data_IF_893912466263
#
_entry.id   IF_893912466263
#
_cell.length_a   1.000
_cell.length_b   1.000
_cell.length_c   1.000
_cell.angle_alpha   90.00
_cell.angle_beta   90.00
_cell.angle_gamma   90.00
#
_symmetry.space_group_name_H-M   'P 1'
#
loop_
_entity.id
_entity.type
_entity.pdbx_description
1 polymer ?
#
# COMPACT_ATOMS: atom_id res chain seq x y z
N UNK A 1 19.10 -17.25 33.46
CA UNK A 1 17.52 -16.73 33.04
C UNK A 1 17.53 -15.43 32.38
N UNK A 2 17.47 -15.31 30.88
CA UNK A 2 18.14 -14.24 30.45
C UNK A 2 16.81 -13.20 30.89
N UNK A 3 16.45 -12.34 31.66
CA UNK A 3 15.86 -11.34 31.43
C UNK A 3 15.72 -10.37 30.15
N UNK A 4 15.06 -10.59 29.05
CA UNK A 4 15.35 -9.64 28.33
C UNK A 4 15.16 -8.22 28.54
N UNK A 5 16.11 -7.32 27.53
CA UNK A 5 16.32 -6.07 27.59
C UNK A 5 14.69 -5.57 28.37
N UNK A 6 14.69 -4.62 29.36
CA UNK A 6 13.36 -3.87 28.75
C UNK A 6 12.37 -2.99 27.57
N UNK A 7 13.73 -2.24 27.35
CA UNK A 7 13.76 -1.57 26.34
C UNK A 7 13.25 -2.53 24.65
N UNK A 8 14.38 -4.20 24.59
CA UNK A 8 14.03 -4.80 23.69
C UNK A 8 12.42 -5.40 23.68
N UNK A 9 12.34 -5.61 24.51
CA UNK A 9 11.03 -6.52 25.07
C UNK A 9 10.13 -5.72 24.54
N UNK A 10 9.71 -4.10 24.96
CA UNK A 10 9.08 -3.77 24.95
C UNK A 10 8.83 -2.86 23.58
N UNK A 11 9.97 -2.85 22.61
CA UNK A 11 10.25 -2.49 21.16
C UNK A 11 9.70 -3.93 20.32
N UNK A 12 9.84 -4.79 20.67
CA UNK A 12 9.55 -6.18 19.86
C UNK A 12 8.03 -6.10 19.83
N UNK A 13 7.49 -5.95 21.05
CA UNK A 13 5.81 -6.16 21.43
C UNK A 13 5.65 -4.94 20.34
N UNK A 14 6.04 -3.77 20.17
CA UNK A 14 5.13 -2.96 19.21
C UNK A 14 5.42 -2.72 17.97
N UNK A 15 6.80 -3.37 17.23
CA UNK A 15 7.71 -3.27 16.54
C UNK A 15 6.48 -2.94 14.69
N UNK A 16 5.69 -4.20 14.51
CA UNK A 16 4.94 -4.75 14.38
C UNK A 16 3.83 -3.62 14.15
N UNK A 17 3.01 -2.94 15.20
CA UNK A 17 2.13 -1.87 15.02
C UNK A 17 2.57 -0.59 14.18
N UNK A 18 4.30 -0.33 14.80
CA UNK A 18 5.17 0.92 14.20
C UNK A 18 5.33 0.76 12.70
N UNK A 19 5.90 -0.17 12.09
CA UNK A 19 5.92 -0.77 11.34
C UNK A 19 4.43 -0.39 10.54
N UNK A 20 3.47 -0.73 10.85
CA UNK A 20 2.36 -0.71 10.25
C UNK A 20 1.88 1.05 10.03
N UNK A 21 1.99 1.32 11.36
CA UNK A 21 1.95 2.93 11.27
C UNK A 21 2.61 3.56 10.36
N UNK A 22 3.73 3.43 10.19
CA UNK A 22 4.96 4.12 9.52
C UNK A 22 4.73 3.93 7.63
N UNK A 23 4.35 2.64 7.42
CA UNK A 23 4.07 2.07 6.24
C UNK A 23 2.44 3.00 5.97
N UNK A 24 1.82 2.86 6.24
CA UNK A 24 0.43 3.71 6.19
C UNK A 24 0.55 4.91 6.03
N UNK A 25 1.49 5.82 6.93
CA UNK A 25 2.14 7.13 6.34
C UNK A 25 2.92 7.30 5.18
N UNK A 26 3.79 6.46 5.35
CA UNK A 26 4.99 6.62 3.78
C UNK A 26 4.33 6.01 2.58
N UNK A 27 3.77 5.32 2.60
CA UNK A 27 3.15 4.35 1.41
C UNK A 27 4.87 3.66 0.43
N UNK A 28 5.79 4.01 1.48
CA UNK A 28 6.77 2.95 1.09
C UNK A 28 7.64 2.02 2.23
N UNK A 29 8.29 0.90 2.34
CA UNK A 29 8.47 0.09 2.92
C UNK A 29 9.79 0.49 3.23
N UNK A 30 10.67 0.66 2.72
CA UNK A 30 11.69 1.08 2.79
C UNK A 30 11.98 2.20 4.09
N UNK A 31 11.03 3.41 3.71
CA UNK A 31 11.04 4.67 4.40
C UNK A 31 10.65 4.04 5.69
N UNK A 32 9.49 3.27 5.67
CA UNK A 32 9.09 2.80 6.89
C UNK A 32 9.90 2.10 8.19
N UNK A 33 10.69 0.92 7.52
CA UNK A 33 11.85 0.42 8.47
C UNK A 33 12.70 1.44 8.41
N UNK A 34 12.99 2.16 8.02
CA UNK A 34 14.03 2.77 8.10
C UNK A 34 13.33 4.15 9.56
N UNK A 35 12.59 4.27 9.30
CA UNK A 35 11.47 5.10 10.56
C UNK A 35 11.25 4.39 11.85
N UNK A 36 11.13 3.20 11.60
CA UNK A 36 10.87 2.56 13.03
C UNK A 36 12.44 2.12 13.09
N UNK A 37 13.60 1.50 12.52
CA UNK A 37 14.44 1.78 13.05
C UNK A 37 15.54 3.11 13.53
N UNK A 38 14.72 3.96 13.27
CA UNK A 38 15.18 5.68 14.14
C UNK A 38 14.63 5.54 15.03
N UNK A 39 13.33 4.88 15.12
CA UNK A 39 12.18 4.95 16.46
C UNK A 39 13.08 4.15 17.45
N UNK A 40 13.77 2.88 17.44
CA UNK A 40 14.92 2.39 18.13
C UNK A 40 15.99 2.64 18.78
N UNK A 41 16.74 3.46 17.96
CA UNK A 41 17.84 4.31 18.01
C UNK A 41 17.49 5.68 19.14
N UNK A 42 16.59 5.74 18.83
CA UNK A 42 15.64 6.40 19.82
C UNK A 42 15.55 6.11 21.27
N UNK A 43 14.28 5.16 21.19
CA UNK A 43 13.75 4.40 22.00
C UNK A 43 14.69 3.47 23.03
N UNK A 44 16.24 2.86 22.77
CA UNK A 44 17.15 2.53 23.35
C UNK A 44 18.21 3.37 24.33
N UNK A 45 17.63 4.66 24.48
CA UNK A 45 18.63 5.84 24.96
C UNK A 45 17.64 6.46 25.88
N UNK A 46 15.89 6.21 25.76
CA UNK A 46 15.05 7.09 26.85
C UNK A 46 15.34 6.31 28.09
N UNK A 47 14.64 7.01 28.95
CA UNK A 47 15.10 6.54 30.65
C UNK A 47 13.82 6.51 30.36
N UNK A 48 13.39 5.00 31.18
CA UNK A 48 12.20 4.80 31.15
C UNK A 48 11.02 4.71 32.15
N UNK A 49 12.18 5.40 33.29
CA UNK A 49 11.60 6.05 34.50
C UNK A 49 10.46 7.18 34.06
N UNK A 50 10.72 7.90 33.07
CA UNK A 50 10.00 9.46 32.30
C UNK A 50 8.86 8.28 31.57
N UNK A 51 8.94 7.70 31.24
CA UNK A 51 8.43 6.91 29.96
C UNK A 51 6.67 6.34 30.61
N UNK A 52 5.45 6.97 30.88
CA UNK A 52 3.94 7.17 30.85
C UNK A 52 4.17 5.40 30.32
N UNK A 53 3.95 5.01 29.12
CA UNK A 53 3.63 3.96 28.77
C UNK A 53 4.77 3.81 26.81
N UNK A 54 5.35 2.49 27.39
CA UNK A 54 6.30 2.26 25.81
C UNK A 54 5.20 2.94 24.31
N UNK A 55 4.58 2.21 24.36
CA UNK A 55 3.10 2.25 23.27
C UNK A 55 3.14 3.38 23.21
N UNK A 56 2.82 4.69 23.38
CA UNK A 56 2.78 5.51 23.74
C UNK A 56 3.83 6.72 23.29
N UNK A 57 5.07 6.71 23.67
CA UNK A 57 6.67 6.93 23.49
C UNK A 57 6.89 6.43 21.96
N UNK A 58 6.65 4.90 21.69
CA UNK A 58 6.88 4.51 20.54
C UNK A 58 6.16 5.41 19.37
N UNK A 59 4.74 4.90 19.22
CA UNK A 59 3.60 5.95 18.51
C UNK A 59 4.08 7.65 18.36
N UNK A 60 4.41 8.08 19.22
CA UNK A 60 4.70 9.64 19.23
C UNK A 60 6.11 9.58 18.73
N UNK A 61 7.34 8.67 18.64
CA UNK A 61 8.50 9.08 17.96
C UNK A 61 8.17 8.89 16.73
N UNK A 62 7.80 7.45 16.22
CA UNK A 62 7.60 6.72 15.09
C UNK A 62 6.89 8.01 14.04
N UNK A 63 5.15 8.48 14.64
CA UNK A 63 4.42 9.25 13.80
C UNK A 63 5.41 10.72 13.32
N UNK A 64 6.16 11.72 14.55
CA UNK A 64 6.55 12.63 14.30
C UNK A 64 7.76 12.06 13.02
N UNK A 65 8.79 10.97 13.21
CA UNK A 65 9.44 10.70 12.33
C UNK A 65 8.74 10.52 10.98
N UNK A 66 7.87 10.01 10.86
CA UNK A 66 6.69 10.00 9.42
C UNK A 66 6.65 11.38 9.26
N UNK A 67 6.33 12.71 9.76
CA UNK A 67 6.20 13.89 9.50
C UNK A 67 6.67 14.07 8.69
N UNK A 68 7.73 14.35 9.49
CA UNK A 68 8.89 14.94 8.91
C UNK A 68 9.58 14.75 7.55
N UNK A 69 9.80 13.12 7.37
CA UNK A 69 9.33 12.16 6.21
C UNK A 69 8.86 12.59 5.19
N UNK A 70 7.23 12.61 5.50
CA UNK A 70 6.09 12.85 4.43
C UNK A 70 6.61 14.34 3.75
N UNK A 71 7.07 15.42 4.50
CA UNK A 71 7.31 16.57 3.83
C UNK A 71 8.24 16.25 2.49
N UNK A 72 9.42 15.71 2.89
CA UNK A 72 10.34 15.80 1.61
C UNK A 72 9.90 14.49 0.67
N UNK A 73 9.06 13.33 0.92
CA UNK A 73 8.40 12.33 0.48
C UNK A 73 7.62 13.36 -0.69
N UNK A 74 7.12 14.03 -0.24
CA UNK A 74 6.02 14.95 -1.23
C UNK A 74 7.04 15.94 -2.46
N UNK A 75 7.78 16.53 -2.02
CA UNK A 75 8.11 16.98 -2.84
C UNK A 75 9.31 16.26 -3.72
N UNK A 76 9.10 14.89 -3.21
CA UNK A 76 9.86 13.59 -4.07
C UNK A 76 9.11 13.20 -5.00
N UNK A 77 7.58 13.16 -4.82
CA UNK A 77 6.45 12.84 -5.52
C UNK A 77 5.90 13.54 -6.77
N UNK A 78 5.97 15.19 -6.18
CA UNK A 78 5.61 16.45 -7.15
C UNK A 78 6.88 16.26 -8.14
N UNK A 79 8.10 15.86 -7.97
CA UNK A 79 9.21 15.28 -9.59
C UNK A 79 9.18 13.94 -9.84
N UNK A 80 7.73 13.33 -9.16
CA UNK A 80 7.67 11.94 -9.65
C UNK A 80 7.43 11.96 -11.26
N UNK A 81 8.33 10.63 -12.34
CA UNK A 81 7.18 10.89 -13.62
C UNK A 81 6.93 9.46 -13.66
N UNK A 82 5.34 10.33 -13.85
CA UNK A 82 4.21 9.32 -14.37
C UNK A 82 3.25 8.84 -12.82
N UNK A 83 2.24 7.88 -12.98
CA UNK A 83 1.41 7.57 -11.98
C UNK A 83 2.54 6.72 -10.68
N UNK A 84 2.68 7.56 -9.62
CA UNK A 84 2.52 6.89 -8.36
C UNK A 84 1.95 5.60 -7.90
N UNK A 85 2.55 4.38 -7.51
CA UNK A 85 1.88 3.54 -7.10
C UNK A 85 2.58 3.65 -5.54
N UNK A 86 1.94 3.12 -4.01
CA UNK A 86 2.51 2.70 -3.14
C UNK A 86 3.61 1.98 -3.32
N UNK A 87 4.55 1.29 -2.43
CA UNK A 87 5.02 0.20 -2.38
C UNK A 87 4.79 -0.91 -2.36
N UNK A 88 4.67 -2.12 -3.00
CA UNK A 88 3.98 -3.46 -3.08
C UNK A 88 4.30 -3.91 -1.26
N UNK A 89 3.49 -3.53 -0.41
CA UNK A 89 3.96 -4.48 0.95
C UNK A 89 3.41 -6.08 0.94
N UNK A 90 3.95 -6.92 1.31
CA UNK A 90 3.90 -8.42 1.00
C UNK A 90 3.89 -8.71 2.62
N UNK A 91 2.54 -9.23 3.11
CA UNK A 91 2.77 -9.95 4.34
C UNK A 91 3.93 -10.98 4.41
N UNK A 92 4.75 -10.92 5.47
CA UNK A 92 5.93 -11.85 6.02
C UNK A 92 5.42 -13.57 5.98
N UNK A 93 5.70 -14.03 4.95
CA UNK A 93 5.11 -15.35 4.98
C UNK A 93 6.36 -16.16 6.15
N UNK A 94 5.94 -16.11 6.82
CA UNK A 94 6.26 -17.13 7.65
C UNK A 94 5.65 -16.65 9.52
N UNK A 95 4.19 -16.61 10.01
CA UNK A 95 3.77 -17.18 11.32
C UNK A 95 2.47 -17.63 11.22
N UNK A 96 3.02 -18.91 11.56
CA UNK A 96 2.08 -19.99 11.75
C UNK A 96 1.36 -19.98 13.16
N UNK A 97 0.74 -18.87 13.66
CA UNK A 97 0.34 -18.54 14.95
C UNK A 97 -1.39 -18.27 13.98
N UNK A 98 -1.98 -18.77 14.64
CA UNK A 98 -4.10 -18.74 14.20
C UNK A 98 -4.21 -17.38 14.67
N UNK A 99 -3.95 -16.31 15.46
CA UNK A 99 -4.14 -15.24 16.42
C UNK A 99 -3.91 -14.00 15.43
N UNK A 100 -3.43 -14.35 14.68
CA UNK A 100 -3.16 -13.19 13.23
C UNK A 100 -4.26 -12.72 12.63
N UNK A 101 -5.29 -12.98 12.96
CA UNK A 101 -6.86 -12.39 12.58
C UNK A 101 -7.83 -11.45 12.94
N UNK A 102 -6.91 -9.97 13.13
CA UNK A 102 -7.81 -9.18 13.16
C UNK A 102 -6.45 -7.62 12.28
N UNK A 103 -7.44 -7.55 11.47
CA UNK A 103 -7.05 -6.10 10.81
C UNK A 103 -5.85 -5.44 10.59
N UNK A 104 -5.33 -4.87 9.33
CA UNK A 104 -5.86 -4.52 7.83
C UNK A 104 -4.84 -5.00 7.08
N UNK A 105 -4.65 -5.50 6.04
CA UNK A 105 -4.04 -4.96 5.03
C UNK A 105 -4.10 -4.07 4.44
N UNK A 106 -3.11 -2.98 4.13
CA UNK A 106 -3.71 -1.72 3.52
C UNK A 106 -4.13 -2.05 2.22
N UNK A 107 -5.31 -1.71 1.95
CA UNK A 107 -5.69 -1.88 0.00
C UNK A 107 -4.70 -0.59 -0.76
N UNK A 108 -4.25 -0.87 -1.34
CA UNK A 108 -3.65 0.31 -2.92
C UNK A 108 -4.70 1.39 -2.57
N UNK A 109 -5.82 1.15 -2.81
CA UNK A 109 -6.62 2.56 -2.85
C UNK A 109 -6.64 3.15 -1.97
N UNK A 110 -7.04 2.35 -0.91
CA UNK A 110 -6.62 3.64 0.48
C UNK A 110 -5.18 4.28 0.64
N UNK A 111 -4.43 3.73 0.53
CA UNK A 111 -3.15 3.96 0.15
C UNK A 111 -2.91 5.29 -0.28
N UNK A 112 -3.35 5.19 -1.84
CA UNK A 112 -3.80 6.31 -3.04
C UNK A 112 -4.37 7.38 -2.08
N UNK A 113 -5.61 7.20 -2.05
CA UNK A 113 -6.36 8.19 -1.18
C UNK A 113 -5.86 8.63 -0.37
N UNK A 114 -4.80 8.39 0.85
CA UNK A 114 -4.49 8.77 1.89
C UNK A 114 -2.95 9.98 1.13
N UNK A 115 -2.31 9.78 0.27
CA UNK A 115 -1.58 10.17 -0.68
C UNK A 115 -2.25 11.76 -1.18
N UNK A 116 -3.30 12.07 -1.35
CA UNK A 116 -3.91 12.98 -1.39
C UNK A 116 -4.14 14.05 -0.60
N UNK A 117 -4.00 13.42 1.04
CA UNK A 117 -4.34 14.55 1.95
C UNK A 117 -3.22 15.12 2.19
N UNK A 118 -3.39 15.96 2.94
CA UNK A 118 -2.41 16.59 3.83
C UNK A 118 -1.56 16.13 4.80
N UNK A 119 -0.02 15.58 4.64
CA UNK A 119 0.61 14.97 5.83
C UNK A 119 -0.20 14.94 7.11
N UNK A 120 -0.35 16.30 7.65
CA UNK A 120 -1.25 16.35 9.13
C UNK A 120 -2.41 15.46 9.76
N UNK A 121 -3.27 15.97 7.87
CA UNK A 121 -4.72 15.13 8.04
C UNK A 121 -4.41 13.72 8.03
N UNK A 122 -3.39 13.38 7.07
CA UNK A 122 -3.13 11.96 6.99
C UNK A 122 -2.76 11.33 8.23
N UNK A 123 -2.02 12.13 9.10
CA UNK A 123 -1.59 11.23 10.51
C UNK A 123 -2.18 11.66 11.49
N UNK A 124 -3.02 12.56 11.23
CA UNK A 124 -4.52 12.50 12.39
C UNK A 124 -4.71 11.64 11.92
N UNK A 125 -5.71 11.07 10.82
CA UNK A 125 -6.81 10.05 10.42
C UNK A 125 -6.33 8.42 10.69
N UNK A 126 -5.08 8.48 10.51
CA UNK A 126 -4.27 7.29 10.56
C UNK A 126 -4.47 6.64 12.16
N UNK A 127 -3.83 7.98 13.40
CA UNK A 127 -3.95 7.79 14.33
C UNK A 127 -5.24 7.53 15.44
N UNK A 128 -6.36 8.17 14.73
CA UNK A 128 -7.58 8.26 15.31
C UNK A 128 -8.71 6.81 14.85
N UNK A 129 -8.58 6.92 13.73
CA UNK A 129 -9.43 5.47 12.58
C UNK A 129 -8.99 4.46 12.97
N UNK A 130 -7.44 4.21 12.20
CA UNK A 130 -6.85 2.64 12.72
C UNK A 130 -6.61 2.77 13.78
N UNK A 131 -5.92 3.46 14.46
CA UNK A 131 -5.32 2.87 15.58
C UNK A 131 -5.83 3.43 17.04
N UNK A 132 -6.86 3.61 16.80
CA UNK A 132 -8.22 4.58 17.83
C UNK A 132 -7.41 5.34 19.05
N UNK A 133 -6.41 6.05 18.81
CA UNK A 133 -6.00 7.17 19.84
C UNK A 133 -7.44 8.27 19.97
N UNK A 134 -7.41 9.14 21.25
CA UNK A 134 -8.14 9.59 21.39
C UNK A 134 -7.28 11.16 20.68
N UNK A 135 -8.50 12.23 20.55
CA UNK A 135 -7.67 13.53 20.18
C UNK A 135 -6.80 14.23 21.23
N UNK A 136 -6.72 13.91 22.14
CA UNK A 136 -5.84 14.47 23.66
C UNK A 136 -4.63 14.04 23.06
N UNK A 137 -4.47 12.73 23.14
CA UNK A 137 -3.29 12.11 22.33
C UNK A 137 -2.77 12.66 21.18
N UNK A 138 -3.30 12.56 20.43
CA UNK A 138 -3.38 13.30 18.91
C UNK A 138 -2.67 14.54 19.02
N UNK A 139 -3.16 15.19 20.01
CA UNK A 139 -3.01 16.72 20.18
C UNK A 139 -1.41 16.71 20.40
N UNK A 140 -0.66 15.94 21.43
CA UNK A 140 0.88 15.92 21.99
C UNK A 140 1.53 15.32 20.51
N UNK A 141 1.02 14.26 19.72
CA UNK A 141 1.74 13.95 18.87
C UNK A 141 1.95 15.17 17.46
N UNK A 142 1.14 15.67 17.17
CA UNK A 142 0.64 16.50 16.00
C UNK A 142 1.28 17.78 16.88
N UNK A 143 1.09 18.48 17.84
CA UNK A 143 1.30 19.23 18.70
C UNK A 143 0.29 20.70 17.82
N UNK A 144 -1.08 19.92 18.35
CA UNK A 144 -1.57 21.36 17.68
C UNK A 144 -2.99 20.85 18.39
N UNK A 145 -3.71 22.09 19.20
CA UNK A 145 -5.11 21.51 19.63
C UNK A 145 -5.65 20.66 19.98
N UNK A 146 -6.21 20.08 20.59
CA UNK A 146 -7.45 18.50 20.39
C UNK A 146 -8.33 19.10 19.34
N UNK A 147 -8.67 20.37 19.38
CA UNK A 147 -9.82 20.63 18.14
C UNK A 147 -9.42 20.90 16.67
N UNK A 148 -8.56 21.32 16.95
CA UNK A 148 -7.60 21.29 15.44
C UNK A 148 -7.46 19.61 14.88
N UNK A 149 -7.44 19.11 15.67
CA UNK A 149 -7.04 17.47 15.43
C UNK A 149 -8.16 17.06 14.80
N UNK A 150 -9.24 17.28 15.50
CA UNK A 150 -10.83 16.88 15.38
C UNK A 150 -11.43 17.52 14.08
N UNK A 151 -10.61 18.66 13.34
CA UNK A 151 -11.21 19.26 12.93
C UNK A 151 -10.58 18.31 10.74
N UNK A 152 -9.12 18.23 11.43
CA UNK A 152 -8.18 17.64 10.30
C UNK A 152 -8.68 15.63 9.37
N UNK A 153 -9.39 15.41 11.29
CA UNK A 153 -9.75 14.20 11.14
C UNK A 153 -10.84 14.17 10.23
N UNK A 154 -12.06 15.17 10.69
CA UNK A 154 -12.95 15.10 10.32
C UNK A 154 -13.43 15.28 8.56
N UNK A 155 -12.53 16.35 8.18
CA UNK A 155 -12.09 16.58 6.61
C UNK A 155 -11.28 15.09 5.85
N UNK A 156 -10.56 14.64 6.39
CA UNK A 156 -9.50 13.09 5.54
C UNK A 156 -10.88 12.16 5.60
N UNK A 157 -11.43 11.79 6.89
CA UNK A 157 -12.92 10.79 6.49
C UNK A 157 -13.51 11.63 5.64
N UNK A 158 -13.85 12.24 5.67
CA UNK A 158 -15.25 12.87 4.18
C UNK A 158 -14.41 12.65 2.84
N UNK A 159 -13.02 13.06 2.72
CA UNK A 159 -12.39 12.95 1.70
C UNK A 159 -12.04 10.97 1.65
N UNK A 160 -11.75 10.19 2.59
CA UNK A 160 -11.42 9.05 2.64
C UNK A 160 -12.84 7.95 1.97
N UNK A 161 -13.50 8.59 2.54
CA UNK A 161 -15.36 7.76 1.93
C UNK A 161 -15.63 8.25 1.13
N UNK A 162 -15.30 9.32 0.91
CA UNK A 162 -15.70 9.85 -1.10
C UNK A 162 -15.24 8.36 -1.72
N UNK A 163 -14.61 8.19 -1.44
CA UNK A 163 -13.56 7.26 -2.43
C UNK A 163 -12.83 5.93 -1.90
N UNK A 164 -13.99 5.49 -0.63
CA UNK A 164 -13.71 4.07 -0.50
C UNK A 164 -14.89 3.24 -1.14
N UNK A 165 -14.85 2.18 -2.14
CA UNK A 165 -15.48 1.32 -2.10
C UNK A 165 -15.91 0.39 -1.15
N UNK A 166 -16.94 -0.38 -0.66
CA UNK A 166 -17.65 -0.98 -0.04
C UNK A 166 -16.76 -2.42 -0.27
N UNK A 167 -15.76 -3.07 0.85
CA UNK A 167 -15.11 -4.48 0.35
C UNK A 167 -16.41 -5.21 0.49
N UNK A 168 -17.06 -6.01 -0.67
CA UNK A 168 -17.20 -7.14 -1.02
C UNK A 168 -16.99 -8.63 -1.35
N UNK A 169 -16.15 -8.49 -1.62
CA UNK A 169 -15.58 -9.73 -2.56
C UNK A 169 -14.52 -10.99 -1.54
N UNK A 170 -14.94 -12.09 -1.54
CA UNK A 170 -14.04 -12.83 -1.02
C UNK A 170 -12.73 -13.47 -1.77
N UNK A 171 -11.76 -13.44 -1.82
CA UNK A 171 -10.24 -13.69 -1.89
C UNK A 171 -10.24 -14.33 -2.93
N UNK A 172 -11.22 -15.81 -2.97
CA UNK A 172 -11.38 -16.93 -3.80
C UNK A 172 -12.26 -16.21 -4.95
N UNK A 173 -13.11 -15.35 -4.94
CA UNK A 173 -13.74 -14.47 -6.38
C UNK A 173 -12.58 -13.98 -7.08
N UNK A 174 -12.27 -13.20 -5.94
CA UNK A 174 -11.13 -11.89 -6.30
C UNK A 174 -9.74 -13.00 -7.51
N UNK A 175 -9.07 -13.75 -7.16
CA UNK A 175 -8.22 -14.60 -7.68
C UNK A 175 -8.69 -15.38 -9.06
N UNK A 176 -10.52 -15.45 -8.84
CA UNK A 176 -10.98 -16.50 -10.39
C UNK A 176 -11.08 -15.42 -11.37
N UNK A 177 -11.66 -13.92 -11.20
CA UNK A 177 -11.66 -12.80 -11.93
C UNK A 177 -10.61 -12.27 -12.04
N UNK A 178 -9.23 -12.50 -11.57
CA UNK A 178 -8.02 -12.19 -11.82
C UNK A 178 -7.64 -12.80 -12.70
N UNK A 179 -8.00 -14.10 -12.68
CA UNK A 179 -7.35 -15.12 -13.51
C UNK A 179 -8.26 -15.04 -15.08
N UNK A 180 -9.25 -14.69 -14.84
CA UNK A 180 -10.05 -14.47 -15.71
C UNK A 180 -9.90 -13.40 -16.73
N UNK A 181 -9.76 -12.46 -16.43
CA UNK A 181 -9.43 -11.01 -16.77
C UNK A 181 -7.63 -11.08 -17.35
N UNK A 182 -6.84 -11.95 -17.15
CA UNK A 182 -5.47 -12.29 -17.67
C UNK A 182 -5.72 -13.04 -18.97
N UNK A 183 -6.73 -13.79 -18.51
CA UNK A 183 -6.80 -14.92 -19.91
C UNK A 183 -7.56 -14.17 -20.76
N UNK A 184 -8.75 -13.34 -20.76
CA UNK A 184 -9.36 -12.15 -21.67
C UNK A 184 -8.29 -11.67 -22.34
N UNK A 185 -7.17 -10.98 -21.64
CA UNK A 185 -6.34 -10.15 -22.32
C UNK A 185 -5.32 -11.30 -22.96
N UNK A 186 -4.95 -11.69 -22.67
CA UNK A 186 -4.14 -12.86 -23.79
C UNK A 186 -4.76 -13.41 -24.70
N UNK A 187 -6.13 -14.07 -24.69
CA UNK A 187 -6.44 -14.15 -26.22
C UNK A 187 -7.18 -13.39 -26.61
N UNK A 188 -7.18 -11.79 -26.36
CA UNK A 188 -7.44 -10.92 -27.03
C UNK A 188 -9.09 -10.62 -26.96
N UNK A 189 -9.60 -10.90 -26.39
CA UNK A 189 -11.23 -10.48 -26.46
C UNK A 189 -12.00 -9.89 -25.58
N UNK A 190 -12.45 -9.30 -26.44
CA UNK A 190 -12.74 -7.79 -26.13
C UNK A 190 -14.20 -7.55 -25.00
N UNK A 191 -14.59 -8.49 -25.71
CA UNK A 191 -16.53 -8.61 -25.04
C UNK A 191 -16.13 -9.46 -23.28
N UNK A 192 -15.38 -10.25 -23.38
CA UNK A 192 -15.20 -10.79 -22.08
C UNK A 192 -14.54 -9.17 -20.77
N UNK A 193 -13.54 -8.91 -21.46
CA UNK A 193 -12.90 -7.79 -20.68
C UNK A 193 -14.16 -6.83 -20.25
N UNK A 194 -14.76 -6.00 -21.75
CA UNK A 194 -16.19 -5.30 -21.20
C UNK A 194 -16.68 -5.68 -20.09
N UNK A 195 -17.40 -6.57 -19.76
CA UNK A 195 -17.97 -7.60 -19.21
C UNK A 195 -17.24 -8.07 -17.67
N UNK A 196 -15.93 -7.79 -17.39
CA UNK A 196 -15.45 -7.35 -16.13
C UNK A 196 -15.13 -6.44 -15.81
N UNK A 197 -15.44 -5.18 -16.34
CA UNK A 197 -15.13 -3.63 -16.57
C UNK A 197 -16.04 -2.97 -15.93
N UNK A 198 -16.06 -1.80 -14.73
CA UNK A 198 -17.18 -1.10 -14.46
C UNK A 198 -16.74 0.15 -15.71
N UNK A 199 -17.60 0.98 -16.20
CA UNK A 199 -17.77 2.29 -17.37
C UNK A 199 -16.97 3.33 -16.88
N UNK A 200 -16.65 3.49 -15.75
CA UNK A 200 -15.27 4.65 -15.18
C UNK A 200 -14.13 3.68 -14.66
N UNK A 201 -14.21 2.36 -14.90
CA UNK A 201 -12.86 1.83 -14.07
C UNK A 201 -11.33 2.64 -14.57
N UNK A 202 -10.59 2.85 -13.85
CA UNK A 202 -9.49 3.56 -13.92
C UNK A 202 -8.13 2.31 -13.86
N UNK A 203 -7.32 2.50 -14.74
CA UNK A 203 -6.10 1.92 -15.00
C UNK A 203 -4.85 3.05 -14.46
N UNK A 204 -3.65 2.25 -13.31
CA UNK A 204 -2.69 3.05 -12.44
C UNK A 204 -1.81 2.23 -13.22
N UNK A 205 -0.84 2.79 -13.51
CA UNK A 205 0.60 2.23 -14.23
C UNK A 205 1.79 2.87 -13.47
N UNK A 206 2.53 2.67 -12.42
CA UNK A 206 4.05 3.19 -12.01
C UNK A 206 5.42 2.68 -12.71
N UNK A 207 5.10 3.30 -13.48
CA UNK A 207 7.07 3.00 -14.22
C UNK A 207 8.39 3.82 -13.33
N UNK A 208 8.16 4.42 -13.14
CA UNK A 208 9.38 5.71 -12.19
C UNK A 208 10.26 6.14 -12.71
N UNK A 209 9.29 6.42 -14.24
CA UNK A 209 10.33 6.94 -15.26
C UNK A 209 11.49 5.81 -15.72
N UNK A 210 11.55 4.80 -15.07
CA UNK A 210 12.49 3.20 -15.06
C UNK A 210 11.85 2.59 -16.34
N UNK A 211 11.09 1.94 -16.13
CA UNK A 211 10.15 1.21 -16.78
C UNK A 211 8.97 1.61 -17.53
N UNK A 212 8.54 1.23 -19.50
CA UNK A 212 7.37 2.09 -20.15
C UNK A 212 6.16 2.79 -19.17
N UNK A 213 4.82 1.63 -18.61
CA UNK A 213 4.01 2.06 -18.22
C UNK A 213 3.37 3.59 -18.49
N UNK A 214 1.86 3.59 -18.35
CA UNK A 214 1.31 4.51 -18.66
C UNK A 214 1.36 6.17 -17.92
N UNK A 215 1.32 7.27 -19.00
CA UNK A 215 1.70 8.51 -18.31
C UNK A 215 0.65 8.75 -16.90
N UNK A 216 -0.25 8.89 -17.08
CA UNK A 216 -1.29 9.41 -16.55
C UNK A 216 -2.48 7.93 -16.27
N UNK A 217 -3.13 8.27 -15.43
CA UNK A 217 -4.11 7.30 -15.21
C UNK A 217 -5.48 7.00 -16.49
N UNK A 218 -5.07 5.91 -16.58
CA UNK A 218 -6.36 6.04 -17.82
C UNK A 218 -7.81 5.76 -17.51
N UNK A 219 -8.70 6.30 -17.66
CA UNK A 219 -10.13 5.86 -17.04
C UNK A 219 -11.14 5.55 -17.94
N UNK A 220 -12.09 4.64 -18.13
CA UNK A 220 -13.28 4.02 -18.83
C UNK A 220 -13.07 2.70 -19.38
N UNK A 221 -13.82 1.91 -19.73
CA UNK A 221 -13.64 0.53 -20.12
C UNK A 221 -13.12 -0.02 -21.50
N UNK A 222 -13.84 0.88 -22.44
CA UNK A 222 -13.51 0.70 -23.81
C UNK A 222 -11.76 1.38 -24.45
N UNK A 223 -11.24 2.26 -23.39
CA UNK A 223 -10.15 2.56 -23.69
C UNK A 223 -8.68 1.43 -22.63
N UNK A 224 -9.36 1.41 -21.49
CA UNK A 224 -8.47 0.44 -20.84
C UNK A 224 -8.34 -1.02 -21.42
N UNK A 225 -9.71 -1.79 -21.89
CA UNK A 225 -9.89 -3.05 -22.83
C UNK A 225 -8.69 -2.42 -23.84
N UNK A 226 -9.10 -2.05 -24.52
CA UNK A 226 -8.31 -1.52 -25.70
C UNK A 226 -6.55 -1.51 -25.37
N UNK A 227 -6.40 -0.25 -24.54
CA UNK A 227 -5.30 -0.91 -23.96
C UNK A 227 -4.65 -2.13 -23.55
N UNK A 228 -5.64 -3.29 -22.71
CA UNK A 228 -4.53 -4.72 -22.82
C UNK A 228 -4.53 -5.32 -23.93
N UNK A 229 -5.41 -5.14 -24.96
CA UNK A 229 -5.83 -6.11 -25.66
C UNK A 229 -4.24 -5.33 -27.10
N UNK A 230 -4.36 -4.24 -26.70
CA UNK A 230 -2.89 -3.54 -27.81
C UNK A 230 -1.56 -3.88 -27.27
N UNK A 231 -1.33 -3.96 -26.38
CA UNK A 231 -0.30 -4.52 -25.19
C UNK A 231 -0.09 -6.55 -25.23
N UNK A 232 -1.33 -6.79 -25.47
CA UNK A 232 -0.87 -8.55 -25.44
C UNK A 232 -0.76 -9.70 -27.11
N UNK A 233 -1.13 -8.51 -27.88
CA UNK A 233 -1.33 -8.53 -29.29
C UNK A 233 0.28 -9.18 -29.77
N UNK A 234 0.12 -9.83 -31.48
CA UNK A 234 0.88 -10.35 -31.32
C UNK A 234 1.87 -9.05 -32.36
N UNK A 235 3.36 -9.03 -31.80
CA UNK A 235 3.67 -7.85 -32.48
C UNK A 235 4.11 -6.83 -30.98
N UNK A 236 3.03 -6.48 -30.00
CA UNK A 236 3.24 -5.82 -28.99
C UNK A 236 4.47 -5.76 -28.31
N UNK A 237 4.36 -4.95 -27.21
CA UNK A 237 5.39 -4.85 -26.32
C UNK A 237 5.45 -5.58 -25.09
N UNK A 238 4.45 -6.83 -24.83
CA UNK A 238 4.17 -7.53 -24.01
C UNK A 238 4.73 -8.75 -24.36
N UNK A 239 4.97 -8.93 -25.65
CA UNK A 239 5.13 -10.40 -26.81
C UNK A 239 6.30 -11.26 -26.67
N UNK A 240 6.68 -10.88 -25.45
CA UNK A 240 7.67 -11.99 -24.82
C UNK A 240 6.88 -13.26 -24.14
N UNK A 241 7.36 -14.57 -23.91
CA UNK A 241 7.30 -15.72 -23.13
C UNK A 241 6.52 -15.21 -21.82
N UNK A 242 5.52 -14.44 -21.25
CA UNK A 242 5.53 -14.03 -20.10
C UNK A 242 4.91 -15.04 -19.36
N UNK A 243 5.09 -15.55 -17.89
CA UNK A 243 5.20 -16.22 -17.45
C UNK A 243 4.43 -15.71 -16.29
N UNK A 244 3.12 -15.86 -15.41
CA UNK A 244 2.28 -15.27 -14.52
C UNK A 244 2.46 -16.13 -13.07
N UNK A 245 2.92 -15.60 -12.33
CA UNK A 245 2.60 -16.25 -10.87
C UNK A 245 1.69 -15.89 -9.55
N UNK A 246 0.71 -15.99 -9.57
CA UNK A 246 -0.50 -15.31 -8.31
C UNK A 246 1.04 -15.15 -7.16
N UNK A 247 0.39 -13.92 -6.84
CA UNK A 247 0.75 -13.72 -4.98
C UNK A 247 -0.23 -12.80 -4.50
N UNK A 248 0.17 -12.45 -3.50
CA UNK A 248 -0.72 -11.50 -2.28
C UNK A 248 0.12 -10.23 -2.34
N UNK A 249 -0.59 -9.31 -2.02
CA UNK A 249 0.54 -7.98 -1.72
C UNK A 249 -1.01 -7.11 -1.16
N UNK A 250 -0.66 -6.06 -0.07
CA UNK A 250 -1.88 -5.62 0.25
C UNK A 250 -2.99 -5.92 0.64
N UNK A 251 -2.65 -7.44 0.81
CA UNK A 251 -3.56 -7.19 1.24
C UNK A 251 -4.80 -8.55 0.31
N UNK A 252 -4.88 -8.46 -0.85
CA UNK A 252 -5.64 -8.84 -2.17
C UNK A 252 -4.67 -9.35 -2.87
N UNK A 253 -5.46 -10.56 -3.43
CA UNK A 253 -4.76 -11.65 -4.66
C UNK A 253 -4.31 -10.42 -5.29
N UNK A 254 -2.82 -11.11 -6.20
CA UNK A 254 -2.29 -10.26 -7.23
C UNK A 254 -1.35 -11.01 -8.05
N UNK A 255 -0.75 -10.95 -8.96
CA UNK A 255 -0.15 -11.63 -10.37
C UNK A 255 0.92 -10.55 -10.46
N UNK A 256 2.07 -11.61 -10.51
CA UNK A 256 3.29 -11.26 -11.07
C UNK A 256 3.34 -12.00 -12.27
N UNK A 257 3.79 -10.23 -13.34
CA UNK A 257 3.90 -11.24 -14.54
C UNK A 257 5.40 -10.69 -14.92
N UNK A 258 6.17 -11.95 -15.43
CA UNK A 258 7.53 -12.15 -15.35
C UNK A 258 8.36 -12.19 -16.98
N UNK A 259 9.27 -11.50 -17.03
CA UNK A 259 9.70 -12.05 -18.54
C UNK A 259 11.81 -12.62 -17.99
N UNK A 260 11.58 -13.49 -18.84
CA UNK A 260 12.95 -14.03 -18.61
C UNK A 260 13.23 -14.30 -17.49
N UNK A 261 12.41 -14.76 -16.48
CA UNK A 261 12.59 -15.01 -15.15
C UNK A 261 12.67 -13.79 -14.05
N UNK A 262 12.81 -12.64 -14.68
CA UNK A 262 12.50 -11.46 -13.93
C UNK A 262 11.02 -10.88 -13.49
N UNK A 263 11.03 -10.53 -12.50
CA UNK A 263 9.16 -10.03 -12.19
C UNK A 263 9.76 -8.41 -13.04
N UNK A 264 8.45 -8.30 -14.07
CA UNK A 264 8.40 -6.76 -15.11
C UNK A 264 7.67 -5.75 -14.17
N UNK A 265 6.11 -7.20 -13.79
CA UNK A 265 5.29 -5.99 -13.43
C UNK A 265 4.32 -6.87 -12.06
N UNK A 266 4.34 -6.11 -11.17
CA UNK A 266 3.49 -6.82 -10.09
C UNK A 266 1.58 -6.08 -10.58
N UNK A 267 0.64 -6.63 -10.10
CA UNK A 267 -0.52 -6.22 -10.63
C UNK A 267 -1.54 -6.95 -10.05
N UNK A 268 -2.52 -5.80 -9.06
CA UNK A 268 -3.39 -6.02 -8.35
C UNK A 268 -4.61 -5.12 -9.31
N UNK A 269 -6.26 -5.84 -8.51
CA UNK A 269 -7.19 -5.60 -8.84
C UNK A 269 -8.59 -4.96 -7.75
N UNK A 270 -8.68 -3.78 -8.00
CA UNK A 270 -9.97 -3.60 -6.89
C UNK A 270 -10.99 -4.10 -7.45
N UNK A 271 -11.79 -4.89 -6.96
CA UNK A 271 -13.23 -5.34 -7.27
C UNK A 271 -14.30 -4.83 -6.31
N UNK A 272 -15.47 -4.73 -6.53
CA UNK A 272 -16.17 -4.47 -6.10
C UNK A 272 -17.39 -4.56 -6.63
N UNK A 273 -18.75 -5.88 -5.74
CA UNK A 273 -19.60 -6.30 -6.22
C UNK A 273 -19.30 -6.88 -7.83
N UNK A 274 -18.32 -7.50 -8.04
CA UNK A 274 -17.97 -8.86 -9.10
C UNK A 274 -17.16 -8.31 -9.98
N UNK A 275 -17.07 -6.73 -10.13
CA UNK A 275 -16.71 -6.00 -11.22
C UNK A 275 -15.22 -5.18 -10.82
N UNK A 276 -14.64 -5.05 -11.54
CA UNK A 276 -13.12 -4.40 -11.65
C UNK A 276 -13.28 -3.09 -11.75
N UNK A 277 -13.31 -2.04 -10.57
CA UNK A 277 -12.87 -1.17 -10.78
C UNK A 277 -11.76 0.08 -10.79
N UNK A 278 -10.78 -0.79 -10.33
CA UNK A 278 -9.44 -0.31 -10.70
C UNK A 278 -8.31 -1.17 -10.82
N UNK A 279 -7.39 -1.17 -11.73
CA UNK A 279 -6.27 -1.61 -12.16
C UNK A 279 -4.74 -0.95 -11.52
N UNK A 280 -4.12 -2.24 -10.48
CA UNK A 280 -3.20 -1.41 -10.59
C UNK A 280 -1.90 -2.27 -10.62
N UNK A 281 -0.94 -1.37 -11.79
CA UNK A 281 0.42 -1.91 -12.24
C UNK A 281 1.20 -1.43 -12.01
N UNK A 282 2.14 -2.22 -10.85
CA UNK A 282 3.21 -1.81 -10.60
C UNK A 282 4.50 -2.13 -11.56
N UNK A 283 5.25 -1.34 -12.16
CA UNK A 283 6.41 -1.78 -13.23
C UNK A 283 7.60 -0.95 -12.54
N UNK A 284 8.08 0.07 -11.62
CA UNK A 284 8.91 0.78 -11.50
C UNK A 284 10.02 -0.23 -10.91
N UNK A 285 11.25 -0.72 -11.34
CA UNK A 285 12.16 -1.69 -10.86
C UNK A 285 12.65 -1.66 -9.63
N UNK A 286 12.44 -0.49 -9.09
CA UNK A 286 13.36 -0.27 -7.62
C UNK A 286 11.96 -1.35 -6.61
N UNK A 287 11.18 -0.49 -7.12
CA UNK A 287 9.60 -0.65 -6.46
C UNK A 287 9.38 -2.82 -6.41
N UNK A 288 9.42 -3.15 -7.59
CA UNK A 288 9.71 -4.83 -7.95
C UNK A 288 10.78 -5.54 -7.11
N UNK A 289 11.80 -5.04 -6.51
CA UNK A 289 12.59 -5.91 -6.02
C UNK A 289 11.61 -6.27 -4.41
N UNK A 290 10.69 -6.21 -3.82
CA UNK A 290 10.04 -6.42 -2.78
C UNK A 290 9.61 -7.82 -3.23
N UNK A 291 9.40 -8.49 -4.53
CA UNK A 291 9.07 -9.43 -5.02
C UNK A 291 10.29 -10.21 -5.62
N UNK A 292 11.15 -10.00 -5.23
CA UNK A 292 12.44 -11.11 -5.97
C UNK A 292 13.23 -12.03 -5.17
N UNK A 293 13.04 -11.38 -3.25
CA UNK A 293 13.90 -11.76 -2.19
C UNK A 293 13.16 -12.99 -1.88
N UNK A 294 12.25 -13.64 -2.14
CA UNK A 294 11.45 -15.24 -2.11
C UNK A 294 12.03 -16.40 -2.95
N UNK A 295 12.97 -15.90 -3.75
CA UNK A 295 13.20 -17.27 -4.40
C UNK A 295 14.47 -17.80 -4.12
N UNK A 296 14.69 -17.96 -2.41
CA UNK A 296 15.70 -18.53 -2.14
C UNK A 296 15.42 -18.63 -0.46
N UNK A 297 14.49 -19.96 -0.34
CA UNK A 297 14.74 -20.52 0.71
C UNK A 297 14.13 -21.87 0.52
#
# INVERSE_FOLDING_TARGET
>A
MNIADPHVAAFEAHRKQLTGVAYRMLSSVSDAEDMVQETWLRWAKADLTEVKTPQSWLLTVVSRLCLDRLKSARVQREEYYGTWLPEPYLPEAASTEPTAQVDESVSIALLIVLEKLSPVERAGFLLHEVFGHSFEEISEILDKPAVNCRKLVSRARERVRAEKPRFTTTNSEHEQLLTRFLSACRAGETQPLLDMLVEDVSLYSDGGGKATAVPKVLTGRDIVTKFFINISRPGGPARGFYETRPTSFNGSPGVLIQMDGQTVTAMALEIVEGKITKIFSHRNPDKLRAFQATAGA
#
